data_IF_692077461262
#
_entry.id   IF_692077461262
#
_cell.length_a   1.000
_cell.length_b   1.000
_cell.length_c   1.000
_cell.angle_alpha   90.00
_cell.angle_beta   90.00
_cell.angle_gamma   90.00
#
_symmetry.space_group_name_H-M   'P 1'
#
loop_
_entity.id
_entity.type
_entity.pdbx_description
1 polymer ?
#
# COMPACT_ATOMS: atom_id res chain seq x y z
N UNK A 1 -4.77 -44.79 -69.24
CA UNK A 1 -4.05 -43.60 -68.62
C UNK A 1 -4.41 -43.32 -67.29
N UNK A 2 -3.22 -43.20 -67.13
CA UNK A 2 -3.51 -42.89 -65.24
C UNK A 2 -2.95 -41.27 -64.96
N UNK A 3 -3.70 -40.66 -64.79
CA UNK A 3 -3.44 -39.11 -64.63
C UNK A 3 -3.00 -39.26 -62.57
N UNK A 4 -1.61 -39.24 -62.62
CA UNK A 4 -0.90 -38.85 -61.33
C UNK A 4 -0.93 -37.55 -61.09
N UNK A 5 -2.02 -37.06 -60.40
CA UNK A 5 -2.02 -35.52 -59.07
C UNK A 5 -0.78 -35.49 -58.58
N UNK A 6 0.24 -34.45 -58.85
CA UNK A 6 1.75 -34.03 -58.08
C UNK A 6 0.96 -33.00 -57.20
N UNK A 7 0.64 -33.44 -56.17
CA UNK A 7 0.41 -32.56 -54.95
C UNK A 7 1.70 -31.78 -54.42
N UNK A 8 2.07 -30.86 -54.75
CA UNK A 8 3.26 -29.72 -54.51
C UNK A 8 2.99 -29.59 -52.90
N UNK A 9 3.52 -30.24 -52.28
CA UNK A 9 3.57 -29.34 -50.46
C UNK A 9 4.79 -28.47 -50.11
N UNK A 10 4.42 -27.83 -50.19
CA UNK A 10 5.29 -26.24 -50.08
C UNK A 10 5.24 -26.48 -48.56
N UNK A 11 6.31 -26.60 -47.86
CA UNK A 11 6.76 -26.80 -46.90
C UNK A 11 7.05 -25.14 -46.42
N UNK A 12 5.82 -24.40 -45.61
CA UNK A 12 6.41 -23.07 -44.81
C UNK A 12 7.34 -23.30 -43.62
N UNK A 13 8.40 -23.09 -44.03
CA UNK A 13 9.56 -23.50 -42.88
C UNK A 13 9.30 -21.94 -41.88
N UNK A 14 8.84 -22.07 -41.19
CA UNK A 14 8.57 -20.84 -40.36
C UNK A 14 9.73 -20.74 -39.61
N UNK A 15 10.73 -19.93 -40.27
CA UNK A 15 11.57 -19.66 -39.43
C UNK A 15 11.09 -18.59 -37.87
N UNK A 16 10.71 -19.50 -36.85
CA UNK A 16 10.22 -18.42 -35.55
C UNK A 16 12.00 -17.77 -35.33
N UNK A 17 11.98 -17.01 -35.05
CA UNK A 17 13.39 -15.89 -34.92
C UNK A 17 12.74 -15.88 -33.27
N UNK A 18 13.34 -16.79 -32.73
CA UNK A 18 13.53 -17.13 -31.26
C UNK A 18 14.26 -15.98 -30.89
N UNK A 19 13.58 -14.92 -31.05
CA UNK A 19 14.17 -13.62 -29.82
C UNK A 19 14.19 -13.90 -28.44
N UNK A 20 15.42 -14.79 -28.46
CA UNK A 20 15.49 -14.65 -26.69
C UNK A 20 15.54 -13.61 -26.66
N UNK A 21 13.96 -12.63 -25.76
CA UNK A 21 13.76 -12.46 -24.73
C UNK A 21 14.81 -12.25 -23.71
N UNK A 22 15.90 -11.94 -23.71
CA UNK A 22 16.60 -11.36 -22.75
C UNK A 22 15.60 -10.99 -21.70
N UNK A 23 15.22 -11.43 -20.92
CA UNK A 23 14.58 -11.19 -19.59
C UNK A 23 15.64 -10.50 -18.44
N UNK A 24 15.73 -9.06 -19.19
CA UNK A 24 16.59 -7.92 -18.86
C UNK A 24 15.96 -8.46 -17.46
N UNK A 25 16.51 -8.83 -16.08
CA UNK A 25 16.10 -8.89 -14.95
C UNK A 25 15.72 -7.66 -14.67
N UNK A 26 14.48 -7.41 -14.89
CA UNK A 26 14.12 -5.79 -14.65
C UNK A 26 14.65 -5.37 -13.35
N UNK A 27 16.17 -4.87 -13.77
CA UNK A 27 16.66 -4.42 -12.55
C UNK A 27 15.57 -3.33 -11.47
N UNK A 28 15.63 -4.21 -10.74
CA UNK A 28 15.55 -3.32 -9.34
C UNK A 28 16.62 -2.50 -9.46
N UNK A 29 16.53 -0.97 -9.93
CA UNK A 29 17.58 -0.13 -10.31
C UNK A 29 18.07 -0.28 -8.57
N UNK A 30 19.83 -0.78 -8.67
CA UNK A 30 20.52 -0.53 -7.34
C UNK A 30 19.56 0.03 -6.25
N UNK A 31 19.02 -0.05 -5.41
CA UNK A 31 18.69 0.75 -4.40
C UNK A 31 20.06 1.39 -4.39
N UNK A 32 20.04 2.59 -4.88
CA UNK A 32 21.37 3.37 -5.00
C UNK A 32 21.17 4.29 -3.87
N UNK A 33 21.77 3.11 -2.95
CA UNK A 33 22.21 3.85 -1.51
C UNK A 33 22.88 5.09 -1.53
N UNK A 34 22.28 6.03 -0.81
CA UNK A 34 20.82 6.30 -0.81
C UNK A 34 21.01 7.44 -1.84
N UNK A 35 19.48 7.71 -2.98
CA UNK A 35 19.56 9.03 -3.53
C UNK A 35 20.53 9.69 -2.64
N UNK A 36 21.03 10.53 -2.65
CA UNK A 36 22.48 10.86 -2.29
C UNK A 36 21.45 12.20 -2.00
N UNK A 37 20.89 12.65 -2.82
CA UNK A 37 20.16 14.25 -2.92
C UNK A 37 18.73 13.72 -2.31
N UNK A 38 17.85 12.60 -2.25
CA UNK A 38 16.50 12.01 -1.84
C UNK A 38 16.82 11.96 -0.49
N UNK A 39 18.23 11.48 0.22
CA UNK A 39 18.55 11.02 1.43
C UNK A 39 18.44 12.58 2.63
N UNK A 40 18.69 13.55 1.69
CA UNK A 40 18.97 15.04 2.45
C UNK A 40 17.41 15.48 2.32
N UNK A 41 16.75 15.27 1.58
CA UNK A 41 14.97 15.72 1.58
C UNK A 41 14.47 14.51 1.79
N UNK A 42 14.38 13.54 2.81
CA UNK A 42 14.13 12.45 3.00
C UNK A 42 13.88 11.94 4.43
N UNK A 43 15.12 12.49 4.85
CA UNK A 43 15.86 12.53 6.42
C UNK A 43 16.05 14.05 6.92
N UNK A 44 16.07 15.19 6.58
CA UNK A 44 16.39 16.63 7.07
C UNK A 44 14.51 16.77 7.14
N UNK A 45 14.44 18.33 7.58
CA UNK A 45 13.39 18.31 8.33
C UNK A 45 12.48 19.46 7.21
N UNK A 46 13.05 19.74 5.80
CA UNK A 46 12.40 19.87 4.84
C UNK A 46 10.82 19.82 4.73
N UNK A 47 10.24 18.94 4.99
CA UNK A 47 8.85 18.98 5.16
C UNK A 47 8.04 19.16 6.38
N UNK A 48 9.03 19.09 7.80
CA UNK A 48 8.34 20.33 8.77
C UNK A 48 8.80 21.71 9.20
N UNK A 49 8.99 22.33 7.74
CA UNK A 49 9.21 23.77 7.96
C UNK A 49 8.44 24.94 8.22
N UNK A 50 8.58 25.85 9.06
CA UNK A 50 7.31 26.78 9.12
C UNK A 50 7.26 27.30 7.87
N UNK A 51 8.48 27.44 6.74
CA UNK A 51 8.28 28.49 5.90
C UNK A 51 8.38 27.26 4.70
N UNK A 52 8.36 26.10 4.39
CA UNK A 52 7.59 25.56 3.45
C UNK A 52 6.60 25.53 3.07
N UNK A 53 6.50 26.59 1.56
CA UNK A 53 5.41 26.17 0.96
C UNK A 53 4.33 25.54 0.17
N UNK A 54 4.80 24.46 0.19
CA UNK A 54 4.24 22.99 -0.59
C UNK A 54 3.87 22.29 1.21
N UNK A 55 4.15 22.18 2.35
CA UNK A 55 4.19 21.17 3.35
C UNK A 55 4.13 22.09 4.40
N UNK A 56 2.95 22.69 4.67
CA UNK A 56 3.13 23.17 6.19
C UNK A 56 2.10 22.28 7.11
N UNK A 57 2.95 20.87 7.51
CA UNK A 57 2.61 19.78 7.73
C UNK A 57 3.01 20.29 9.21
N UNK A 58 2.92 20.57 10.44
CA UNK A 58 2.89 20.61 12.23
C UNK A 58 2.55 19.16 12.65
N UNK A 59 3.46 18.15 11.97
CA UNK A 59 2.64 16.41 12.59
C UNK A 59 3.88 16.43 14.10
N UNK A 60 2.35 16.05 15.10
CA UNK A 60 3.05 15.88 16.66
C UNK A 60 3.91 14.71 16.03
N UNK A 61 4.58 14.42 17.16
CA UNK A 61 5.31 13.12 17.04
C UNK A 61 4.81 11.70 18.01
N UNK A 62 3.63 12.15 18.72
CA UNK A 62 2.85 11.48 18.84
C UNK A 62 1.60 11.12 17.74
N UNK A 63 1.89 11.76 16.37
CA UNK A 63 0.64 11.73 15.01
C UNK A 63 1.64 11.25 14.14
N UNK A 64 2.76 10.66 14.23
CA UNK A 64 3.55 10.27 12.99
C UNK A 64 2.89 8.97 12.43
N UNK A 65 2.08 7.81 12.62
CA UNK A 65 1.49 6.96 12.05
C UNK A 65 0.51 7.17 11.81
N UNK A 66 0.29 7.55 10.36
CA UNK A 66 -0.78 8.09 9.46
C UNK A 66 -1.82 7.31 9.48
N UNK A 67 -1.78 6.32 8.97
CA UNK A 67 -2.80 5.28 8.76
C UNK A 67 -2.34 3.74 8.34
N UNK A 68 -3.20 2.79 8.10
CA UNK A 68 -2.85 1.49 7.76
C UNK A 68 -3.73 0.85 6.31
N UNK A 69 -3.45 0.35 5.81
CA UNK A 69 -4.27 -0.28 4.75
C UNK A 69 -4.10 -1.52 4.81
N UNK A 70 -4.81 -2.67 4.30
CA UNK A 70 -4.55 -3.92 4.66
C UNK A 70 -5.20 -4.81 3.29
N UNK A 71 -5.09 -5.92 3.15
CA UNK A 71 -6.04 -6.59 2.81
C UNK A 71 -6.15 -8.07 3.09
N UNK A 72 -7.01 -9.38 2.83
CA UNK A 72 -6.84 -10.35 3.54
C UNK A 72 -7.37 -11.36 2.36
N UNK A 73 -6.61 -12.26 2.08
CA UNK A 73 -6.99 -13.45 0.79
C UNK A 73 -6.37 -14.38 1.05
N UNK A 74 -6.97 -15.76 1.22
CA UNK A 74 -6.37 -16.62 1.69
C UNK A 74 -5.69 -16.90 2.68
N UNK A 75 -6.63 -16.50 3.81
CA UNK A 75 -5.64 -16.69 5.34
C UNK A 75 -4.52 -15.95 5.15
N UNK A 76 -4.10 -15.16 4.01
CA UNK A 76 -2.87 -14.40 4.16
C UNK A 76 -3.79 -12.72 4.51
N UNK A 77 -3.01 -11.97 5.31
CA UNK A 77 -3.12 -10.28 5.99
C UNK A 77 -1.93 -10.09 5.47
N UNK A 78 -2.11 -9.16 4.32
CA UNK A 78 -0.85 -8.26 4.05
C UNK A 78 -1.31 -6.29 4.43
N UNK A 79 -0.80 -5.99 5.44
CA UNK A 79 -1.21 -4.33 5.68
C UNK A 79 0.49 -3.93 5.48
N UNK A 80 -0.23 -2.31 5.00
CA UNK A 80 0.71 -1.48 5.01
C UNK A 80 0.62 -0.36 5.58
N UNK A 81 1.22 -0.09 6.45
CA UNK A 81 1.70 0.97 7.34
C UNK A 81 2.30 2.34 6.94
N UNK A 82 1.62 3.30 6.87
CA UNK A 82 1.94 4.88 6.26
C UNK A 82 2.72 5.54 7.32
N UNK A 83 3.57 6.59 7.36
CA UNK A 83 4.15 7.08 8.38
C UNK A 83 4.65 8.62 7.73
N UNK A 84 4.40 9.41 8.40
CA UNK A 84 5.15 10.71 7.95
C UNK A 84 6.54 10.47 8.31
N UNK A 85 6.90 11.14 7.40
CA UNK A 85 8.48 11.43 8.09
C UNK A 85 9.70 11.35 9.50
N UNK A 86 10.01 10.77 9.52
CA UNK A 86 10.96 10.39 11.13
C UNK A 86 12.44 11.17 10.80
N UNK A 87 12.67 11.66 12.18
CA UNK A 87 13.53 12.29 12.80
C UNK A 87 15.02 11.82 12.30
N UNK A 88 16.22 11.95 12.28
CA UNK A 88 17.04 11.05 12.43
C UNK A 88 17.31 9.97 13.67
N UNK A 89 16.49 10.42 15.05
CA UNK A 89 16.79 10.07 15.97
C UNK A 89 15.98 9.13 16.55
N UNK A 90 14.61 9.63 15.91
CA UNK A 90 13.59 8.15 16.08
C UNK A 90 13.72 6.50 15.79
N UNK A 91 13.07 6.23 16.25
CA UNK A 91 13.08 4.59 16.16
C UNK A 91 11.99 4.46 14.87
N UNK A 92 13.01 3.52 13.59
CA UNK A 92 12.38 3.18 12.56
C UNK A 92 11.51 1.94 12.72
N UNK A 93 11.52 0.93 13.54
CA UNK A 93 10.56 -0.08 14.27
C UNK A 93 9.49 0.46 14.56
N UNK A 94 8.40 -0.71 13.60
CA UNK A 94 7.08 -0.06 13.33
C UNK A 94 6.40 -1.68 14.06
N UNK A 95 6.14 -1.65 15.00
CA UNK A 95 4.95 -2.68 15.76
C UNK A 95 3.57 -2.59 15.23
N UNK A 96 3.20 -4.10 14.71
CA UNK A 96 1.77 -4.53 14.45
C UNK A 96 1.04 -5.32 15.90
N UNK A 97 0.37 -4.84 15.96
CA UNK A 97 -0.33 -5.19 17.64
C UNK A 97 -1.76 -5.67 17.00
N UNK A 98 -2.35 -6.82 17.77
CA UNK A 98 -3.80 -6.91 17.89
C UNK A 98 -4.43 -6.93 19.06
N UNK A 99 -5.34 -6.41 19.33
CA UNK A 99 -6.40 -6.78 20.79
C UNK A 99 -6.69 -8.26 20.76
N UNK A 100 -6.41 -8.88 22.15
CA UNK A 100 -6.48 -10.06 22.43
C UNK A 100 -7.06 -10.11 23.86
N UNK A 101 -8.40 -10.44 24.28
CA UNK A 101 -8.85 -10.19 25.86
C UNK A 101 -8.87 -9.07 26.39
N UNK A 102 -9.03 -7.87 25.66
CA UNK A 102 -8.30 -6.71 26.48
C UNK A 102 -7.27 -6.29 26.37
N UNK A 103 -6.11 -6.74 25.91
CA UNK A 103 -4.61 -6.58 25.95
C UNK A 103 -4.04 -6.45 24.68
N UNK A 104 -3.49 -5.37 24.33
CA UNK A 104 -2.17 -5.70 23.27
C UNK A 104 -1.31 -6.36 22.74
N UNK A 105 -1.49 -7.58 22.07
CA UNK A 105 -0.02 -8.13 21.64
C UNK A 105 0.64 -7.67 20.50
N UNK A 106 1.98 -7.80 20.57
CA UNK A 106 2.86 -7.61 19.56
C UNK A 106 2.75 -8.94 18.21
N UNK A 107 2.27 -8.81 17.40
CA UNK A 107 2.12 -9.80 16.34
C UNK A 107 3.29 -10.29 15.26
N UNK A 108 3.94 -8.61 14.88
CA UNK A 108 4.81 -8.13 13.72
C UNK A 108 5.64 -7.21 14.13
N UNK A 109 6.79 -6.97 13.79
CA UNK A 109 7.77 -5.66 13.51
C UNK A 109 8.26 -5.72 12.68
N UNK A 110 8.89 -4.51 12.08
CA UNK A 110 9.00 -3.96 10.93
C UNK A 110 9.88 -3.04 10.91
N UNK A 111 10.58 -2.14 10.26
CA UNK A 111 11.35 -1.10 10.03
C UNK A 111 10.64 -0.12 8.82
N UNK A 112 10.41 0.96 9.00
CA UNK A 112 9.88 1.47 8.66
C UNK A 112 10.90 2.08 7.02
N UNK A 113 10.59 1.78 6.28
CA UNK A 113 11.30 2.66 4.99
C UNK A 113 11.59 4.01 5.23
N UNK A 114 12.94 4.43 4.39
CA UNK A 114 13.61 5.95 4.65
C UNK A 114 13.31 6.94 3.84
N UNK A 115 12.50 5.67 2.73
CA UNK A 115 12.00 6.89 1.40
C UNK A 115 10.65 6.66 1.32
N UNK A 116 9.56 5.71 1.27
CA UNK A 116 8.34 6.16 1.55
C UNK A 116 7.64 6.35 3.02
N UNK A 117 8.27 6.00 3.48
CA UNK A 117 8.04 6.06 5.43
C UNK A 117 6.99 5.49 5.64
N UNK A 118 7.02 3.67 4.90
CA UNK A 118 5.86 2.76 4.88
C UNK A 118 6.76 1.40 5.73
N UNK A 119 5.94 0.99 6.17
CA UNK A 119 6.76 -0.58 7.24
C UNK A 119 5.15 -1.71 6.46
N UNK A 120 5.71 -2.66 5.95
CA UNK A 120 4.99 -3.80 5.02
C UNK A 120 4.67 -4.79 6.19
N UNK A 121 3.99 -5.34 6.61
CA UNK A 121 3.51 -6.51 7.52
C UNK A 121 3.28 -7.62 6.61
N UNK A 122 3.45 -8.90 6.71
CA UNK A 122 2.42 -10.32 6.23
C UNK A 122 2.35 -11.17 7.46
N UNK A 123 1.41 -11.33 7.69
CA UNK A 123 1.04 -12.74 8.72
C UNK A 123 -0.10 -13.68 7.98
N UNK A 124 0.81 -14.32 7.37
CA UNK A 124 0.38 -16.05 6.89
C UNK A 124 -0.74 -16.37 8.06
N UNK A 125 -1.55 -17.46 7.73
CA UNK A 125 -2.21 -18.24 8.51
C UNK A 125 -3.33 -16.88 9.56
N UNK A 126 -3.55 -16.07 9.11
CA UNK A 126 -4.09 -15.26 9.56
C UNK A 126 -5.97 -15.81 9.94
N UNK A 127 -6.48 -15.45 11.30
CA UNK A 127 -7.59 -16.01 11.35
C UNK A 127 -8.80 -14.83 10.91
N UNK A 128 -9.13 -15.42 9.88
CA UNK A 128 -9.96 -14.48 8.45
C UNK A 128 -11.87 -14.61 8.73
N UNK A 129 -11.86 -15.17 10.02
CA UNK A 129 -12.90 -15.97 11.05
C UNK A 129 -13.89 -14.58 11.89
N UNK A 130 -12.92 -13.66 12.03
CA UNK A 130 -13.50 -12.52 12.69
C UNK A 130 -12.83 -11.56 12.83
N UNK A 131 -13.70 -10.60 12.94
CA UNK A 131 -12.96 -8.82 13.17
C UNK A 131 -12.18 -8.94 14.39
N UNK A 132 -11.05 -8.18 14.04
CA UNK A 132 -9.59 -8.04 14.93
C UNK A 132 -9.64 -6.61 14.72
N UNK A 133 -9.66 -6.10 16.17
CA UNK A 133 -9.15 -4.77 16.33
C UNK A 133 -7.18 -4.98 16.32
N UNK A 134 -7.12 -4.18 15.58
CA UNK A 134 -5.39 -4.06 15.35
C UNK A 134 -4.92 -2.69 16.08
N UNK A 135 -3.53 -2.10 15.99
CA UNK A 135 -3.15 -1.31 15.93
C UNK A 135 -1.49 -1.16 15.37
N UNK A 136 -0.97 -0.63 14.58
CA UNK A 136 0.06 -0.08 14.27
C UNK A 136 0.73 1.04 15.03
N UNK A 137 1.92 0.71 15.59
CA UNK A 137 2.87 1.80 16.84
C UNK A 137 3.90 2.07 16.54
N UNK A 138 4.96 3.08 16.55
CA UNK A 138 6.03 3.23 16.62
C UNK A 138 6.35 4.47 17.75
N UNK A 139 7.38 3.69 18.39
CA UNK A 139 7.72 4.57 19.54
C UNK A 139 7.24 3.77 20.76
N UNK A 140 6.54 4.70 21.59
CA UNK A 140 5.89 4.76 22.81
C UNK A 140 4.70 5.33 22.98
N UNK A 141 4.34 6.47 22.20
CA UNK A 141 3.47 7.34 21.77
C UNK A 141 2.55 7.38 20.79
N UNK A 142 2.95 7.24 19.91
CA UNK A 142 2.36 7.19 18.33
C UNK A 142 1.39 5.82 17.65
N UNK A 143 0.44 5.78 17.42
CA UNK A 143 0.08 4.88 17.12
C UNK A 143 -1.42 5.09 15.91
N UNK A 144 -1.59 4.45 15.39
CA UNK A 144 -3.09 4.21 14.44
C UNK A 144 -3.77 2.90 14.58
N UNK A 145 -5.27 2.99 15.05
CA UNK A 145 -5.84 1.86 14.98
C UNK A 145 -7.05 1.88 14.33
N UNK A 146 -7.46 0.37 13.90
CA UNK A 146 -8.22 -0.03 13.26
C UNK A 146 -9.05 -1.29 13.44
N UNK A 147 -10.05 -1.86 12.66
CA UNK A 147 -10.58 -2.90 12.40
C UNK A 147 -10.19 -4.08 11.18
N UNK A 148 -9.18 -4.82 11.22
CA UNK A 148 -9.51 -6.20 10.51
C UNK A 148 -10.79 -6.67 10.32
N UNK A 149 -11.31 -7.00 9.34
CA UNK A 149 -12.79 -7.07 8.94
C UNK A 149 -12.89 -8.34 8.61
N UNK A 150 -13.91 -9.65 9.20
CA UNK A 150 -13.68 -11.05 8.70
C UNK A 150 -14.24 -10.99 7.50
N UNK A 151 -13.29 -12.21 6.91
CA UNK A 151 -13.81 -12.46 5.34
C UNK A 151 -15.90 -13.05 4.96
N UNK A 152 -15.63 -12.19 4.00
CA UNK A 152 -17.36 -12.25 4.21
C UNK A 152 -17.91 -12.72 3.45
N UNK A 153 -16.73 -14.30 3.10
CA UNK A 153 -17.64 -15.34 2.39
C UNK A 153 -18.90 -16.03 2.36
N UNK A 154 -19.29 -15.91 3.45
CA UNK A 154 -20.73 -16.46 3.93
C UNK A 154 -22.15 -15.20 3.77
N UNK A 155 -21.42 -14.10 3.06
CA UNK A 155 -22.96 -13.56 2.39
C UNK A 155 -22.91 -13.46 1.34
N UNK A 156 -24.41 -13.83 1.08
CA UNK A 156 -24.64 -13.49 -0.55
C UNK A 156 -24.12 -12.69 -2.06
N UNK A 157 -24.04 -11.22 -0.77
CA UNK A 157 -24.00 -9.91 -1.58
C UNK A 157 -22.98 -9.71 -0.54
N UNK A 158 -22.31 -8.83 -1.61
CA UNK A 158 -20.79 -8.03 -1.01
C UNK A 158 -20.76 -6.66 -1.65
N UNK A 159 -20.89 -5.94 -0.63
CA UNK A 159 -20.84 -4.41 -0.96
C UNK A 159 -19.67 -4.07 -0.77
N UNK A 160 -19.68 -3.37 -1.90
CA UNK A 160 -17.88 -2.43 -2.52
C UNK A 160 -17.97 -0.74 -3.12
N UNK A 161 -17.45 -0.06 -1.83
CA UNK A 161 -17.11 1.30 -2.05
C UNK A 161 -15.56 1.46 -3.27
N UNK A 162 -16.15 1.83 -4.49
CA UNK A 162 -15.31 2.21 -5.58
C UNK A 162 -15.12 3.61 -5.66
N UNK A 163 -13.66 4.05 -5.25
CA UNK A 163 -13.29 5.49 -5.03
C UNK A 163 -12.24 5.80 -6.09
N UNK A 164 -12.35 6.92 -6.81
CA UNK A 164 -11.53 7.08 -7.53
C UNK A 164 -11.73 8.96 -7.84
N UNK A 165 -10.48 9.53 -8.41
CA UNK A 165 -10.18 10.93 -9.01
C UNK A 165 -10.58 11.78 -7.80
N UNK A 166 -9.80 11.71 -6.57
CA UNK A 166 -9.70 12.66 -5.28
C UNK A 166 -8.69 13.81 -5.53
N UNK A 167 -9.53 14.29 -6.11
CA UNK A 167 -8.48 15.98 -6.38
C UNK A 167 -8.93 16.99 -4.95
N UNK A 168 -7.46 17.57 -5.25
CA UNK A 168 -7.46 18.49 -3.75
C UNK A 168 -7.42 19.90 -4.05
N UNK A 169 -7.97 20.04 -5.48
CA UNK A 169 -8.45 21.61 -6.37
C UNK A 169 -9.10 22.15 -5.15
N UNK A 170 -10.71 21.52 -4.48
CA UNK A 170 -11.64 22.22 -4.31
C UNK A 170 -11.38 22.38 -2.22
N UNK A 171 -9.85 21.26 -1.66
CA UNK A 171 -9.51 21.47 -0.68
C UNK A 171 -11.01 21.26 0.53
N UNK A 172 -11.83 20.47 -0.17
CA UNK A 172 -13.13 20.08 0.24
C UNK A 172 -12.57 19.47 1.74
N UNK A 173 -13.84 19.56 2.81
CA UNK A 173 -13.90 18.26 3.84
C UNK A 173 -14.23 17.37 3.50
N UNK A 174 -13.54 16.37 3.45
CA UNK A 174 -13.84 15.15 3.22
C UNK A 174 -14.75 14.53 4.55
N UNK A 175 -15.13 14.97 5.47
CA UNK A 175 -15.75 14.25 6.45
C UNK A 175 -16.85 13.76 6.06
N UNK A 176 -17.75 14.56 5.36
CA UNK A 176 -18.97 13.79 4.85
C UNK A 176 -18.80 12.89 3.95
N UNK A 177 -17.78 12.79 3.03
CA UNK A 177 -17.49 11.82 1.84
C UNK A 177 -17.45 10.20 2.86
N UNK A 178 -16.76 10.60 3.93
CA UNK A 178 -15.60 9.41 5.20
C UNK A 178 -17.10 8.86 5.68
N UNK A 179 -17.91 9.94 6.00
CA UNK A 179 -19.14 9.66 7.33
C UNK A 179 -20.02 8.55 6.37
N UNK A 180 -20.43 8.76 4.74
CA UNK A 180 -20.97 8.34 4.33
C UNK A 180 -20.83 7.22 3.81
N UNK A 181 -19.74 6.45 3.41
CA UNK A 181 -18.57 5.57 3.16
C UNK A 181 -18.86 4.92 4.43
N UNK A 182 -18.60 5.44 5.75
CA UNK A 182 -18.60 4.40 6.92
C UNK A 182 -20.38 4.48 7.30
N UNK A 183 -21.04 4.74 7.01
CA UNK A 183 -22.51 4.72 7.09
C UNK A 183 -23.33 3.39 6.56
N UNK A 184 -22.28 3.78 5.14
CA UNK A 184 -22.92 2.13 4.13
C UNK A 184 -22.20 1.03 4.47
N UNK A 185 -20.93 0.79 5.22
CA UNK A 185 -20.18 -0.62 5.82
C UNK A 185 -20.07 -0.98 4.85
N UNK A 186 -19.22 -0.51 3.99
CA UNK A 186 -18.70 -1.69 3.07
C UNK A 186 -18.13 -3.08 3.21
N UNK A 187 -18.51 -3.93 2.47
CA UNK A 187 -17.23 -5.02 2.75
C UNK A 187 -15.95 -4.56 2.17
N UNK A 188 -15.99 -4.43 1.22
CA UNK A 188 -14.41 -3.58 0.45
C UNK A 188 -14.61 -2.67 -0.19
N UNK A 189 -13.33 -1.81 0.33
CA UNK A 189 -12.90 -0.48 -0.15
C UNK A 189 -11.87 -0.71 -1.47
N UNK A 190 -12.66 -0.32 -2.74
CA UNK A 190 -11.51 -0.71 -4.02
C UNK A 190 -10.67 0.89 -4.19
N UNK A 191 -9.85 1.05 -4.01
CA UNK A 191 -9.06 2.26 -4.77
C UNK A 191 -8.73 2.26 -6.36
N UNK A 192 -9.44 3.02 -7.12
CA UNK A 192 -9.40 2.77 -8.31
C UNK A 192 -8.43 3.47 -9.36
N UNK A 193 -7.89 4.31 -8.53
CA UNK A 193 -6.58 5.13 -9.02
C UNK A 193 -6.91 6.57 -9.16
N UNK A 194 -6.18 8.27 -9.26
CA UNK A 194 -6.26 9.09 -9.14
C UNK A 194 -6.61 9.84 -7.28
N UNK A 195 -6.07 9.24 -6.57
CA UNK A 195 -6.17 9.57 -5.33
C UNK A 195 -5.28 10.89 -4.85
N UNK A 196 -4.86 10.86 -5.70
CA UNK A 196 -4.29 12.41 -5.42
C UNK A 196 -3.61 13.14 -6.51
N UNK A 197 -3.61 14.47 -6.94
CA UNK A 197 -3.17 15.27 -8.16
C UNK A 197 -2.37 16.24 -7.69
N UNK A 198 -1.10 16.28 -8.29
CA UNK A 198 0.00 16.74 -8.02
C UNK A 198 -0.68 18.25 -9.25
N UNK A 199 -1.18 19.49 -8.89
CA UNK A 199 -0.57 20.40 -9.48
C UNK A 199 -0.18 21.61 -9.19
N UNK A 200 0.98 21.48 -10.10
CA UNK A 200 2.01 22.45 -10.29
C UNK A 200 1.14 23.54 -11.44
N UNK A 201 1.08 24.76 -10.91
CA UNK A 201 0.68 26.05 -11.11
C UNK A 201 1.61 26.98 -10.60
#
# INVERSE_FOLDING_TARGET
MKNILKVAITVFLLIGCNEKVDKEKERIPPVIAPFSDVDTLAINDWWNRADNPIIDLKVGRDSVVAFGIYTVSNKTLKLSAQLYPLYPEETREVRLEVEKGGEWSVIQKQNANDIGWSALFRIDDWDDSKDTKYRIRNGESAFFEGTIRKNPKDKEQISMAALSCNSNKDRGMRENYVRNINHQDPDLIFFAGDQSYDHTE
#
